data_IF_214973689252
#
_entry.id   IF_214973689252
#
_cell.length_a   1.000
_cell.length_b   1.000
_cell.length_c   1.000
_cell.angle_alpha   90.00
_cell.angle_beta   90.00
_cell.angle_gamma   90.00
#
_symmetry.space_group_name_H-M   'P 1'
#
loop_
_entity.id
_entity.type
_entity.pdbx_description
1 polymer ?
#
# COMPACT_ATOMS: atom_id res chain seq x y z
N UNK A 1 16.18 -2.34 3.98
CA UNK A 1 16.66 -3.22 3.08
C UNK A 1 16.35 -2.13 1.63
N UNK A 2 17.68 -2.44 1.03
CA UNK A 2 18.75 -1.57 0.07
C UNK A 2 17.42 -0.98 -0.59
N UNK A 3 16.43 -1.51 -1.37
CA UNK A 3 15.32 -1.35 -2.84
C UNK A 3 14.54 -0.20 -2.29
N UNK A 4 14.61 -0.03 -0.91
CA UNK A 4 13.24 1.14 -0.31
C UNK A 4 14.17 2.05 -0.37
N UNK A 5 15.68 2.39 0.12
CA UNK A 5 16.31 3.50 -0.29
C UNK A 5 16.52 4.05 -1.37
N UNK A 6 16.60 3.35 -2.26
CA UNK A 6 17.05 3.72 -3.42
C UNK A 6 15.96 4.24 -3.58
N UNK A 7 14.70 3.87 -3.62
CA UNK A 7 13.35 4.38 -4.45
C UNK A 7 13.09 5.47 -3.50
N UNK A 8 13.40 6.16 -2.49
CA UNK A 8 13.36 7.05 -1.54
C UNK A 8 14.49 8.20 -2.28
N UNK A 9 15.55 7.62 -2.57
CA UNK A 9 16.82 8.83 -2.80
C UNK A 9 16.08 9.35 -4.67
N UNK A 10 15.65 8.11 -5.29
CA UNK A 10 14.95 8.17 -6.62
C UNK A 10 14.17 9.66 -6.42
N UNK A 11 13.75 10.10 -5.33
CA UNK A 11 12.12 10.78 -4.95
C UNK A 11 12.71 11.64 -4.36
N UNK A 12 13.93 12.28 -4.03
CA UNK A 12 14.80 13.10 -3.45
C UNK A 12 14.62 13.00 -2.20
N UNK A 13 14.39 11.81 -1.77
CA UNK A 13 14.17 11.63 -0.12
C UNK A 13 15.39 10.89 0.86
N UNK A 14 15.99 11.18 1.67
CA UNK A 14 16.24 10.29 2.53
C UNK A 14 15.03 9.59 3.64
N UNK A 15 14.36 10.08 4.18
CA UNK A 15 13.70 9.24 4.97
C UNK A 15 12.06 9.13 4.69
N UNK A 16 10.79 8.56 4.66
CA UNK A 16 9.58 8.71 4.02
C UNK A 16 9.06 9.92 5.01
N UNK A 17 8.61 10.46 4.29
CA UNK A 17 7.94 12.08 4.55
C UNK A 17 6.10 11.80 4.58
N UNK A 18 5.39 10.73 4.66
CA UNK A 18 4.08 10.65 4.84
C UNK A 18 2.99 10.78 3.61
N UNK A 19 4.30 10.59 2.29
CA UNK A 19 3.14 10.98 1.33
C UNK A 19 2.48 9.53 0.77
N UNK A 20 1.31 9.36 0.24
CA UNK A 20 0.88 8.36 -0.29
C UNK A 20 1.61 7.18 -1.22
N UNK A 21 1.31 5.78 -0.87
CA UNK A 21 2.72 4.98 -1.40
C UNK A 21 2.46 4.98 -3.12
N UNK A 22 1.26 5.81 -3.55
CA UNK A 22 1.66 5.68 -5.36
C UNK A 22 2.94 6.69 -5.39
N UNK A 23 2.90 7.52 -4.77
CA UNK A 23 3.34 9.12 -5.33
C UNK A 23 4.92 8.76 -5.33
N UNK A 24 5.65 7.43 -4.57
CA UNK A 24 6.56 7.42 -5.02
C UNK A 24 7.48 6.54 -6.70
N UNK A 25 5.86 6.55 -7.06
CA UNK A 25 6.24 6.18 -8.69
C UNK A 25 7.15 4.82 -8.81
N UNK A 26 6.75 3.99 -7.96
CA UNK A 26 7.66 2.52 -8.29
C UNK A 26 7.82 1.81 -9.69
N UNK A 27 9.03 1.75 -9.91
CA UNK A 27 9.11 1.25 -11.21
C UNK A 27 8.66 -0.34 -11.30
N UNK A 28 8.71 -0.85 -13.10
CA UNK A 28 8.92 -2.47 -12.94
C UNK A 28 9.95 -2.99 -12.52
N UNK A 29 10.92 -2.07 -12.39
CA UNK A 29 12.63 -2.99 -11.97
C UNK A 29 12.72 -3.02 -10.48
N UNK A 30 12.05 -1.69 -10.07
CA UNK A 30 12.10 -1.39 -8.36
C UNK A 30 11.04 -2.61 -7.58
N UNK A 31 9.87 -2.88 -8.32
CA UNK A 31 8.77 -3.68 -8.20
C UNK A 31 9.53 -5.42 -8.11
N UNK A 32 9.91 -5.64 -9.07
CA UNK A 32 10.56 -7.17 -9.35
C UNK A 32 11.79 -7.35 -8.29
N UNK A 33 12.79 -6.41 -7.77
CA UNK A 33 13.57 -5.93 -7.11
C UNK A 33 12.80 -6.27 -5.81
N UNK A 34 11.72 -5.54 -4.92
CA UNK A 34 11.04 -6.01 -4.02
C UNK A 34 10.38 -7.02 -3.71
N UNK A 35 9.77 -8.29 -4.98
CA UNK A 35 9.32 -8.82 -4.78
C UNK A 35 10.45 -9.97 -4.33
N UNK A 36 11.07 -9.77 -5.27
CA UNK A 36 12.54 -10.88 -4.79
C UNK A 36 13.10 -11.00 -3.40
N UNK A 37 13.12 -9.98 -3.07
CA UNK A 37 13.77 -9.89 -1.05
C UNK A 37 12.62 -10.19 -0.44
N UNK A 38 11.36 -9.98 -0.75
CA UNK A 38 10.38 -10.16 0.17
C UNK A 38 10.27 -11.81 0.20
N UNK A 39 10.18 -12.16 -1.35
CA UNK A 39 10.03 -13.39 -0.76
C UNK A 39 11.41 -14.55 -0.41
N UNK A 40 12.35 -14.13 -0.28
CA UNK A 40 13.38 -14.52 0.45
C UNK A 40 13.75 -13.83 2.23
N UNK A 41 13.12 -13.06 2.40
CA UNK A 41 13.15 -12.22 3.70
C UNK A 41 11.67 -12.63 4.67
N UNK A 42 10.25 -12.77 4.38
CA UNK A 42 9.61 -13.02 4.97
C UNK A 42 9.56 -14.27 5.27
N UNK A 43 9.99 -15.72 4.58
CA UNK A 43 9.99 -16.82 5.13
C UNK A 43 10.50 -17.38 6.36
N UNK A 44 11.23 -16.24 6.69
CA UNK A 44 11.98 -16.29 7.97
C UNK A 44 11.17 -16.06 9.25
N UNK A 45 10.02 -15.85 9.22
CA UNK A 45 9.26 -15.58 10.04
C UNK A 45 9.28 -14.10 10.51
N UNK A 46 10.33 -13.32 10.43
CA UNK A 46 10.81 -12.06 11.06
C UNK A 46 9.96 -10.90 11.02
N UNK A 47 9.14 -10.36 11.48
CA UNK A 47 8.56 -8.66 10.89
C UNK A 47 9.83 -7.70 11.40
N UNK A 48 10.85 -7.42 10.61
CA UNK A 48 11.59 -6.50 10.34
C UNK A 48 11.09 -5.09 9.74
N UNK A 49 11.29 -4.27 10.55
CA UNK A 49 11.25 -2.63 9.95
C UNK A 49 10.89 -2.14 8.46
N UNK A 50 12.38 -2.96 8.34
CA UNK A 50 12.87 -2.83 6.48
C UNK A 50 12.35 -3.61 5.56
N UNK A 51 11.51 -4.73 5.91
CA UNK A 51 10.67 -5.92 5.31
C UNK A 51 9.46 -4.84 5.40
N UNK A 52 8.89 -5.05 6.51
CA UNK A 52 7.85 -4.13 6.70
C UNK A 52 7.42 -3.16 5.70
N UNK A 53 8.15 -2.21 6.07
CA UNK A 53 8.37 -0.80 4.99
C UNK A 53 8.38 -1.55 3.55
N UNK A 54 8.87 -2.36 3.35
CA UNK A 54 9.66 -2.77 1.64
C UNK A 54 8.50 -3.78 1.50
N UNK A 55 7.57 -4.28 2.16
CA UNK A 55 6.14 -5.18 1.87
C UNK A 55 4.77 -4.42 2.01
N UNK A 56 4.71 -3.14 2.61
CA UNK A 56 3.80 -2.17 1.99
C UNK A 56 3.62 -1.68 1.00
N UNK A 57 4.93 -1.20 0.79
CA UNK A 57 4.70 -0.44 -0.99
C UNK A 57 4.58 -1.18 -1.86
N UNK A 58 5.54 -2.74 -1.92
CA UNK A 58 5.05 -3.82 -2.80
C UNK A 58 4.19 -3.89 -3.03
N UNK A 59 2.89 -4.59 -1.87
CA UNK A 59 1.32 -4.96 -1.55
C UNK A 59 0.54 -3.72 -2.08
N UNK A 60 0.71 -2.86 -2.17
CA UNK A 60 0.16 -1.65 -2.62
C UNK A 60 0.18 -0.98 -4.15
N UNK A 61 1.33 -1.67 -4.65
CA UNK A 61 1.64 -2.23 -5.99
C UNK A 61 1.48 -3.05 -6.79
N UNK A 62 1.16 -4.15 -6.18
CA UNK A 62 0.62 -5.04 -6.40
C UNK A 62 -1.02 -5.10 -6.59
N UNK A 63 -1.35 -4.43 -5.36
CA UNK A 63 -3.08 -4.41 -5.85
C UNK A 63 -3.43 -3.47 -6.72
N UNK A 64 -2.61 -2.41 -7.23
CA UNK A 64 -3.23 -1.70 -8.13
C UNK A 64 -3.10 -1.89 -9.31
N UNK A 65 -1.84 -2.94 -9.44
CA UNK A 65 -1.74 -3.77 -10.80
C UNK A 65 -2.69 -5.11 -10.79
N UNK A 66 -2.86 -5.48 -9.96
CA UNK A 66 -3.61 -6.79 -9.99
C UNK A 66 -5.26 -6.61 -10.15
N UNK A 67 -5.75 -5.97 -9.04
CA UNK A 67 -7.04 -5.53 -9.19
C UNK A 67 -8.12 -5.11 -10.05
N UNK A 68 -8.65 -6.38 -10.21
CA UNK A 68 -9.79 -6.43 -11.44
C UNK A 68 -11.24 -5.90 -11.19
N UNK A 69 -11.52 -5.53 -9.85
CA UNK A 69 -13.08 -5.50 -9.04
C UNK A 69 -13.05 -6.51 -8.25
N UNK A 70 -14.24 -5.91 -7.71
CA UNK A 70 -14.39 -7.10 -6.71
C UNK A 70 -14.04 -6.94 -5.27
N UNK A 71 -13.60 -8.39 -4.19
CA UNK A 71 -13.14 -8.17 -3.18
C UNK A 71 -11.65 -8.32 -3.05
N UNK A 72 -10.88 -7.73 -2.12
CA UNK A 72 -9.11 -7.81 -2.17
C UNK A 72 -9.51 -8.94 -0.86
N UNK A 73 -7.62 -9.76 -0.75
CA UNK A 73 -7.59 -10.47 0.15
C UNK A 73 -5.83 -10.97 0.23
N UNK A 74 -5.28 -11.02 1.29
CA UNK A 74 -4.23 -11.72 1.30
C UNK A 74 -3.42 -12.73 0.47
N UNK A 75 -4.28 -13.56 0.15
CA UNK A 75 -3.74 -14.50 -0.15
C UNK A 75 -2.95 -14.57 -1.90
N UNK A 76 -3.75 -13.66 -2.21
CA UNK A 76 -3.27 -13.59 -3.97
C UNK A 76 -1.36 -12.48 -3.85
N UNK A 77 -1.49 -11.39 -2.37
CA UNK A 77 -0.68 -10.86 -2.19
C UNK A 77 0.68 -11.44 -1.57
N UNK A 78 0.47 -12.83 -0.85
CA UNK A 78 1.19 -13.66 -0.26
C UNK A 78 1.71 -14.34 -1.30
N UNK A 79 1.12 -15.37 -2.01
CA UNK A 79 1.08 -15.91 -3.47
C UNK A 79 2.43 -15.20 -4.48
N UNK A 80 2.02 -14.39 -4.79
CA UNK A 80 3.18 -13.76 -5.72
C UNK A 80 4.43 -13.21 -4.66
N UNK A 81 4.36 -13.25 -3.24
CA UNK A 81 5.85 -13.66 -3.06
C UNK A 81 6.49 -15.30 -2.69
N UNK A 82 5.85 -15.86 -3.16
CA UNK A 82 5.95 -17.36 -2.73
C UNK A 82 5.65 -17.85 -1.14
N UNK A 83 4.30 -17.56 -1.00
CA UNK A 83 3.99 -17.94 0.46
C UNK A 83 2.89 -18.37 0.32
N UNK A 84 2.45 -19.64 0.28
CA UNK A 84 1.18 -20.14 0.31
C UNK A 84 -0.20 -19.67 1.34
N UNK A 85 -0.97 -20.05 1.08
CA UNK A 85 -2.51 -19.76 2.23
C UNK A 85 -2.15 -20.22 3.76
N UNK A 86 -1.55 -21.35 3.69
CA UNK A 86 -1.20 -22.28 4.74
C UNK A 86 -0.23 -21.62 5.13
N UNK A 87 0.95 -20.87 4.56
CA UNK A 87 2.31 -20.91 5.45
C UNK A 87 2.18 -19.19 5.98
N UNK A 88 1.22 -18.50 6.02
CA UNK A 88 0.78 -17.80 6.64
C UNK A 88 -0.28 -17.09 7.49
N UNK A 89 -0.50 -16.53 8.71
CA UNK A 89 -1.52 -16.60 9.50
C UNK A 89 -1.60 -14.95 9.45
N UNK A 90 -3.37 -14.26 9.40
CA UNK A 90 -3.89 -13.19 9.27
C UNK A 90 -3.27 -12.65 10.03
N UNK A 91 -3.26 -12.76 11.60
CA UNK A 91 -1.86 -11.90 12.86
C UNK A 91 -0.93 -11.33 12.26
N UNK A 92 -0.21 -12.53 11.65
CA UNK A 92 0.83 -11.69 10.93
C UNK A 92 0.98 -10.48 9.88
N UNK A 93 0.09 -11.13 8.66
CA UNK A 93 -0.26 -9.83 7.94
C UNK A 93 -0.67 -9.09 8.50
N UNK A 94 -1.54 -9.04 9.08
CA UNK A 94 -1.66 -7.40 9.94
C UNK A 94 -0.42 -6.98 10.70
N UNK A 95 0.41 -7.36 11.80
CA UNK A 95 1.38 -6.84 11.97
C UNK A 95 2.34 -6.64 11.19
N UNK A 96 2.74 -7.44 10.01
CA UNK A 96 3.73 -6.62 8.72
C UNK A 96 3.24 -5.32 8.23
N UNK A 97 1.99 -5.42 8.12
CA UNK A 97 1.54 -4.03 7.24
C UNK A 97 1.26 -2.83 8.44
N UNK A 98 0.84 -3.18 9.60
CA UNK A 98 0.85 -2.18 10.48
C UNK A 98 2.29 -1.42 10.86
N UNK A 99 3.52 -2.59 11.31
CA UNK A 99 5.35 -1.85 11.08
C UNK A 99 5.42 -1.24 9.39
N UNK A 100 4.56 -1.51 8.67
CA UNK A 100 5.41 -0.88 7.67
C UNK A 100 4.63 0.37 7.14
N UNK A 101 3.35 0.25 7.04
CA UNK A 101 2.47 1.54 7.25
C UNK A 101 2.70 2.74 8.07
N UNK A 102 3.37 2.26 9.56
CA UNK A 102 4.54 3.23 10.43
C UNK A 102 5.55 3.83 9.93
N UNK A 103 6.45 2.66 9.40
CA UNK A 103 7.56 3.17 8.48
C UNK A 103 7.45 4.30 7.35
N UNK A 104 6.23 4.49 6.84
CA UNK A 104 6.12 5.38 6.38
C UNK A 104 5.10 6.15 6.41
N UNK A 105 5.18 6.59 7.34
CA UNK A 105 4.02 7.72 8.50
C UNK A 105 2.65 7.55 7.77
N UNK A 106 2.08 6.39 7.75
CA UNK A 106 0.98 6.42 7.09
C UNK A 106 -0.04 5.49 8.40
N UNK A 107 -1.64 6.28 8.27
CA UNK A 107 -2.21 5.63 9.31
C UNK A 107 -2.98 4.67 8.45
N UNK A 108 -3.30 3.64 9.30
CA UNK A 108 -4.25 2.56 9.24
C UNK A 108 -5.76 3.49 9.04
N UNK A 109 -6.74 2.52 7.63
CA UNK A 109 -8.20 2.58 8.11
C UNK A 109 -8.99 2.33 8.93
N UNK A 110 -9.73 3.03 9.47
CA UNK A 110 -11.00 2.34 10.54
C UNK A 110 -11.87 2.63 10.22
N UNK A 111 -12.84 1.49 9.83
CA UNK A 111 -13.95 1.92 9.65
C UNK A 111 -15.21 2.62 10.88
N UNK A 112 -16.40 3.27 10.54
CA UNK A 112 -16.59 3.56 11.16
C UNK A 112 -17.05 2.87 12.86
N UNK A 113 -17.56 1.57 12.32
CA UNK A 113 -17.79 0.10 13.60
C UNK A 113 -15.84 0.16 14.23
N UNK A 114 -15.49 0.42 13.84
CA UNK A 114 -13.56 0.27 14.86
C UNK A 114 -13.17 -0.56 13.81
N UNK A 115 -13.59 -1.33 12.79
CA UNK A 115 -12.69 -2.13 12.29
C UNK A 115 -11.55 -1.71 11.66
N UNK A 116 -10.58 -2.17 11.69
CA UNK A 116 -8.99 -1.77 11.07
C UNK A 116 -9.31 -2.49 9.14
N UNK A 117 -9.25 -1.87 8.40
CA UNK A 117 -9.51 -2.13 6.82
C UNK A 117 -7.68 -2.09 6.20
N UNK A 118 -7.11 -2.93 6.91
CA UNK A 118 -5.69 -3.19 6.20
C UNK A 118 -5.82 -3.17 4.43
N UNK A 119 -6.20 -4.45 4.02
CA UNK A 119 -6.37 -4.43 2.59
C UNK A 119 -6.87 -2.96 1.81
N UNK A 120 -8.04 -2.59 2.29
CA UNK A 120 -8.58 -1.06 1.78
C UNK A 120 -7.61 -0.26 2.08
N UNK A 121 -6.75 0.04 2.78
CA UNK A 121 -5.29 1.10 3.47
C UNK A 121 -4.35 0.63 2.22
N UNK A 122 -4.16 -0.62 2.07
CA UNK A 122 -2.91 -0.96 1.08
C UNK A 122 -3.52 -0.31 -0.52
N UNK A 123 -4.70 -0.63 -0.71
CA UNK A 123 -5.61 -0.49 -1.53
C UNK A 123 -5.32 1.21 -1.86
N UNK A 124 -5.72 1.80 -1.01
CA UNK A 124 -5.82 3.55 -1.53
C UNK A 124 -4.52 4.06 -1.48
N UNK A 125 -3.33 3.24 -0.22
CA UNK A 125 -2.00 3.77 -0.87
C UNK A 125 -1.16 3.86 -1.93
N UNK A 126 -1.93 2.25 -2.70
CA UNK A 126 -1.44 2.09 -4.16
C UNK A 126 -2.24 3.10 -5.17
N UNK A 127 -2.94 4.08 -4.92
CA UNK A 127 -3.59 4.82 -5.96
C UNK A 127 -4.97 4.33 -6.68
N UNK A 128 -5.26 4.59 -7.71
CA UNK A 128 -6.38 4.49 -8.46
C UNK A 128 -5.92 2.53 -9.12
N UNK A 129 -6.57 1.87 -9.13
CA UNK A 129 -6.55 0.61 -9.37
C UNK A 129 -6.48 0.58 -11.54
N UNK A 130 -5.32 0.06 -11.68
CA UNK A 130 -4.89 0.95 -13.49
C UNK A 130 -6.57 -0.16 -14.43
N UNK A 131 -7.41 -0.74 -13.85
CA UNK A 131 -8.66 -1.88 -14.28
C UNK A 131 -9.62 -0.56 -14.30
N UNK A 132 -9.46 0.22 -13.29
CA UNK A 132 -10.34 1.68 -13.32
C UNK A 132 -10.03 2.78 -13.94
N UNK A 133 -8.71 3.00 -14.14
CA UNK A 133 -8.60 3.88 -15.22
C UNK A 133 -9.22 3.61 -16.61
N UNK A 134 -9.15 2.74 -17.22
CA UNK A 134 -9.71 2.34 -18.50
C UNK A 134 -11.02 1.86 -18.88
N UNK A 135 -12.26 2.25 -17.37
CA UNK A 135 -13.19 2.38 -17.76
C UNK A 135 -13.55 4.05 -17.55
N UNK A 136 -14.02 4.74 -18.53
CA UNK A 136 -14.49 6.25 -18.16
C UNK A 136 -15.29 6.50 -17.41
N UNK A 137 -16.09 5.79 -17.29
CA UNK A 137 -17.61 5.98 -16.22
C UNK A 137 -17.22 6.02 -14.52
N UNK A 138 -16.00 5.50 -14.55
CA UNK A 138 -15.64 5.61 -12.64
C UNK A 138 -15.01 6.13 -12.39
N UNK A 139 -14.00 7.25 -12.76
CA UNK A 139 -13.54 8.32 -12.39
C UNK A 139 -13.93 9.39 -12.08
N UNK A 140 -15.15 8.96 -11.85
CA UNK A 140 -15.97 10.33 -10.59
C UNK A 140 -16.27 10.15 -9.42
N UNK A 141 -15.63 8.66 -8.96
CA UNK A 141 -15.89 8.50 -7.46
C UNK A 141 -14.04 8.70 -7.06
N UNK A 142 -13.61 9.30 -7.47
CA UNK A 142 -11.98 9.61 -7.00
C UNK A 142 -12.41 10.82 -6.56
N UNK A 143 -13.21 11.96 -6.48
CA UNK A 143 -13.94 13.26 -6.38
C UNK A 143 -14.18 13.83 -5.32
N UNK A 144 -15.03 12.53 -4.35
CA UNK A 144 -15.93 12.62 -3.38
C UNK A 144 -15.23 12.91 -2.04
N UNK A 145 -13.79 12.91 -2.01
CA UNK A 145 -13.37 12.55 -0.24
C UNK A 145 -12.15 13.58 -0.42
N UNK A 146 -12.25 14.96 -1.69
CA UNK A 146 -11.59 16.23 -0.83
C UNK A 146 -13.36 17.04 -0.91
N UNK A 147 -13.83 16.85 0.66
CA UNK A 147 -14.42 17.87 1.31
C UNK A 147 -13.72 19.22 1.69
N UNK A 148 -13.58 20.13 0.90
CA UNK A 148 -12.90 21.33 1.21
C UNK A 148 -13.90 22.02 1.43
N UNK A 149 -14.12 22.28 3.25
CA UNK A 149 -14.32 23.67 3.66
C UNK A 149 -14.05 23.94 3.09
N UNK A 150 -14.88 25.07 2.60
CA UNK A 150 -15.18 27.04 2.07
C UNK A 150 -15.63 27.19 3.14
N UNK A 151 -14.44 28.03 3.82
CA UNK A 151 -14.63 29.14 4.65
C UNK A 151 -16.12 30.14 4.26
N UNK A 152 -17.19 30.55 4.92
CA UNK A 152 -18.16 31.19 4.86
C UNK A 152 -17.53 32.73 5.12
N UNK A 153 -17.49 33.42 3.80
CA UNK A 153 -17.10 34.86 4.20
C UNK A 153 -19.06 35.54 4.27
N UNK A 154 -18.47 36.26 5.32
CA UNK A 154 -19.99 36.90 5.60
C UNK A 154 -19.55 38.49 5.50
N UNK A 155 -20.08 39.09 4.38
CA UNK A 155 -20.39 40.79 4.50
C UNK A 155 -20.81 41.08 5.46
N UNK A 156 -20.53 41.84 6.74
CA UNK A 156 -20.64 42.91 6.98
C UNK A 156 -19.91 44.21 7.05
#
# INVERSE_FOLDING_TARGET
>A
MKIVRDILARNELEEADGRPLHTYNVTDEEFQKLQNLLTLRIDTGQVLKSTAAGFVIYASEFIRRTFSGGSISWTPVFNSIGIGPQDFEQPFARKLTDEGLHSWHRRLRVSEGGIHQYLYTLMAEGGLPDALMADPRTARMASVTSGRKRGRCACV
#
